data_IF_896440826582
#
_entry.id   IF_896440826582
#
_cell.length_a   1.000
_cell.length_b   1.000
_cell.length_c   1.000
_cell.angle_alpha   90.00
_cell.angle_beta   90.00
_cell.angle_gamma   90.00
#
_symmetry.space_group_name_H-M   'P 1'
#
loop_
_entity.id
_entity.type
_entity.pdbx_description
1 polymer ?
#
# COMPACT_ATOMS: atom_id res chain seq x y z
N UNK A 1 10.84 14.85 2.51
CA UNK A 1 9.16 13.91 2.69
C UNK A 1 9.21 13.13 1.04
N UNK A 2 8.62 12.28 0.94
CA UNK A 2 8.64 12.10 -0.36
C UNK A 2 7.14 11.62 -0.69
N UNK A 3 6.43 11.93 -1.95
CA UNK A 3 5.19 11.74 -2.11
C UNK A 3 5.20 11.01 -3.63
N UNK A 4 4.58 9.92 -3.66
CA UNK A 4 4.53 9.08 -5.08
C UNK A 4 2.75 9.40 -5.47
N UNK A 5 2.81 10.20 -6.72
CA UNK A 5 1.42 10.51 -7.39
C UNK A 5 1.20 9.77 -8.47
N UNK A 6 1.06 8.40 -8.96
CA UNK A 6 0.58 7.77 -9.85
C UNK A 6 1.81 7.30 -10.80
N UNK A 7 2.50 8.21 -11.74
CA UNK A 7 4.10 7.84 -11.98
C UNK A 7 4.74 9.06 -12.40
N UNK A 8 4.54 9.68 -11.10
CA UNK A 8 5.93 10.83 -10.74
C UNK A 8 5.91 10.40 -9.56
N UNK A 9 7.46 10.42 -9.17
CA UNK A 9 7.66 10.42 -7.36
C UNK A 9 8.56 12.09 -7.15
N UNK A 10 7.90 12.67 -5.66
CA UNK A 10 7.83 14.14 -5.70
C UNK A 10 9.17 13.68 -4.23
N UNK A 11 9.58 15.07 -4.16
CA UNK A 11 10.82 15.32 -2.59
C UNK A 11 10.15 17.00 -2.22
N UNK A 12 9.25 16.46 -1.03
CA UNK A 12 9.57 17.96 -0.90
C UNK A 12 9.96 18.11 0.90
N UNK A 13 10.69 19.70 0.91
CA UNK A 13 10.72 20.19 2.12
C UNK A 13 9.58 19.49 3.57
N UNK A 14 10.05 19.45 5.06
CA UNK A 14 8.76 19.82 5.86
C UNK A 14 7.78 20.21 5.79
N UNK A 15 8.25 21.65 4.98
CA UNK A 15 7.24 22.90 5.05
C UNK A 15 6.42 22.38 3.61
N UNK A 16 6.57 21.55 3.01
CA UNK A 16 5.80 20.80 1.88
C UNK A 16 6.59 22.00 0.77
N UNK A 17 7.34 22.66 0.54
CA UNK A 17 8.11 23.46 -0.63
C UNK A 17 8.68 22.17 -1.67
N UNK A 18 8.34 22.46 -2.68
CA UNK A 18 8.52 21.11 -3.49
C UNK A 18 10.47 21.34 -3.69
N UNK A 19 11.30 20.56 -3.70
CA UNK A 19 12.45 20.07 -3.77
C UNK A 19 12.85 19.54 -5.36
N UNK A 20 12.47 18.42 -5.60
CA UNK A 20 12.57 17.76 -6.80
C UNK A 20 11.57 17.05 -7.41
N UNK A 21 11.41 16.37 -8.29
CA UNK A 21 10.25 15.45 -8.97
C UNK A 21 11.09 14.53 -10.13
N UNK A 22 10.44 13.47 -10.14
CA UNK A 22 11.07 12.18 -10.83
C UNK A 22 10.10 11.60 -11.48
N UNK A 23 10.20 11.56 -12.65
CA UNK A 23 9.70 9.87 -13.37
C UNK A 23 10.35 9.11 -13.81
N UNK A 24 9.73 7.75 -14.14
CA UNK A 24 10.03 6.90 -14.87
C UNK A 24 8.66 6.01 -15.90
N UNK A 25 9.41 5.38 -16.98
CA UNK A 25 8.40 5.02 -17.92
C UNK A 25 7.89 3.55 -17.26
N UNK A 26 8.33 3.16 -16.50
CA UNK A 26 8.36 2.01 -15.87
C UNK A 26 7.08 2.35 -14.92
N UNK A 27 6.60 3.71 -14.01
CA UNK A 27 6.40 3.85 -12.54
C UNK A 27 4.88 3.92 -13.25
N UNK A 28 3.65 3.43 -12.92
CA UNK A 28 2.46 3.74 -13.40
C UNK A 28 1.41 3.01 -12.06
N UNK A 29 0.59 3.93 -11.91
CA UNK A 29 -0.36 3.56 -10.85
C UNK A 29 0.21 3.50 -9.45
N UNK A 30 1.15 4.29 -9.43
CA UNK A 30 1.99 4.02 -7.78
C UNK A 30 0.80 4.03 -6.69
N UNK A 31 0.91 2.94 -5.74
CA UNK A 31 -0.06 3.08 -4.97
C UNK A 31 0.61 2.67 -3.21
N UNK A 32 1.50 2.61 -3.43
CA UNK A 32 2.66 2.47 -1.94
C UNK A 32 4.10 2.23 -2.24
N UNK A 33 4.39 3.11 -1.33
CA UNK A 33 6.00 3.48 -1.16
C UNK A 33 6.18 3.08 0.05
N UNK A 34 7.55 2.90 0.38
CA UNK A 34 8.67 2.18 1.78
C UNK A 34 10.09 2.37 1.76
N UNK A 35 10.54 3.16 2.47
CA UNK A 35 12.02 3.56 2.33
C UNK A 35 12.59 2.16 3.44
N UNK A 36 13.68 1.55 2.59
CA UNK A 36 14.20 0.57 3.27
C UNK A 36 15.69 1.18 3.14
N UNK A 37 16.75 1.20 4.26
CA UNK A 37 17.89 1.50 4.23
C UNK A 37 17.78 3.24 3.15
N UNK A 38 18.90 3.10 2.02
CA UNK A 38 19.54 3.78 1.51
C UNK A 38 18.19 4.17 -0.16
N UNK A 39 17.31 3.49 0.05
CA UNK A 39 16.42 3.41 -1.24
C UNK A 39 14.68 3.09 -0.66
N UNK A 40 14.26 3.82 -1.23
CA UNK A 40 12.80 3.99 -1.93
C UNK A 40 12.29 3.01 -3.12
N UNK A 41 11.64 1.93 -2.32
CA UNK A 41 10.89 1.36 -3.14
C UNK A 41 9.36 2.03 -3.56
N UNK A 42 8.88 1.48 -4.82
CA UNK A 42 7.78 2.24 -5.11
C UNK A 42 6.89 0.90 -5.65
N UNK A 43 5.64 1.17 -5.56
CA UNK A 43 4.62 0.07 -6.46
C UNK A 43 4.24 0.42 -7.69
N UNK A 44 4.73 -0.40 -9.14
CA UNK A 44 3.90 -0.10 -10.15
C UNK A 44 3.08 -0.91 -10.70
N UNK A 45 1.53 -0.84 -10.33
CA UNK A 45 0.56 -1.45 -10.05
C UNK A 45 0.50 -2.09 -11.68
N UNK A 46 0.37 -0.82 -12.69
CA UNK A 46 0.30 -0.86 -13.96
C UNK A 46 1.04 -1.73 -14.88
N UNK A 47 2.50 -2.00 -13.97
CA UNK A 47 3.43 -3.16 -14.68
C UNK A 47 3.77 -4.35 -13.77
N UNK A 48 2.72 -4.74 -12.90
CA UNK A 48 2.98 -5.32 -11.35
C UNK A 48 4.82 -5.52 -11.24
N UNK A 49 4.77 -4.53 -11.09
CA UNK A 49 6.02 -4.04 -11.22
C UNK A 49 6.70 -3.25 -9.24
N UNK A 50 7.86 -3.85 -8.63
CA UNK A 50 8.17 -2.74 -7.74
C UNK A 50 9.67 -1.77 -8.66
N UNK A 51 9.65 -0.57 -8.32
CA UNK A 51 11.15 -0.41 -9.12
C UNK A 51 11.57 0.56 -7.31
N UNK A 52 12.75 0.36 -7.22
CA UNK A 52 13.97 1.27 -6.72
C UNK A 52 14.38 2.47 -6.85
N UNK A 53 14.37 3.44 -5.85
CA UNK A 53 14.76 4.72 -6.44
C UNK A 53 16.32 4.70 -5.27
N UNK A 54 16.99 5.27 -5.66
CA UNK A 54 18.58 5.36 -4.72
C UNK A 54 18.24 6.46 -4.45
N UNK A 55 18.11 6.69 -2.93
CA UNK A 55 17.84 8.58 -1.85
C UNK A 55 19.07 9.11 -2.20
N UNK A 56 20.35 8.51 -2.25
CA UNK A 56 21.87 9.10 -2.50
C UNK A 56 22.39 9.55 -3.75
N UNK A 57 21.73 9.08 -5.22
CA UNK A 57 21.94 9.28 -6.29
C UNK A 57 21.20 9.51 -7.38
N UNK A 58 19.37 9.63 -6.16
CA UNK A 58 18.64 10.46 -6.71
C UNK A 58 18.03 10.14 -8.05
N UNK A 59 18.08 8.76 -8.21
CA UNK A 59 17.40 8.30 -9.71
C UNK A 59 16.91 6.83 -9.28
N UNK A 60 15.78 6.22 -10.25
CA UNK A 60 15.62 5.07 -10.30
C UNK A 60 16.84 4.01 -10.99
N UNK A 61 17.27 3.11 -9.83
CA UNK A 61 18.32 2.18 -10.70
C UNK A 61 17.96 0.97 -10.58
N UNK A 62 16.80 0.17 -10.23
CA UNK A 62 16.58 -0.94 -9.63
C UNK A 62 14.89 -1.44 -10.29
N UNK A 63 14.84 -2.28 -10.73
CA UNK A 63 13.06 -2.75 -10.93
C UNK A 63 13.06 -4.17 -11.11
N UNK A 64 12.41 -4.81 -10.33
CA UNK A 64 11.75 -6.38 -10.32
C UNK A 64 10.30 -6.18 -10.73
N UNK A 65 9.99 -6.98 -11.76
CA UNK A 65 8.93 -7.58 -12.27
C UNK A 65 8.01 -8.97 -11.70
N UNK A 66 6.92 -8.53 -11.22
CA UNK A 66 6.56 -10.04 -10.64
C UNK A 66 5.37 -11.22 -11.68
N UNK A 67 6.35 -11.91 -12.28
CA UNK A 67 5.75 -12.56 -13.01
C UNK A 67 4.64 -13.97 -12.23
N UNK A 68 3.44 -14.44 -12.52
CA UNK A 68 3.02 -15.29 -12.09
C UNK A 68 3.15 -16.64 -12.78
N UNK A 69 3.67 -18.25 -12.38
CA UNK A 69 3.70 -18.84 -13.03
C UNK A 69 3.27 -20.25 -11.94
N UNK A 70 1.91 -20.30 -13.07
CA UNK A 70 1.06 -21.00 -12.19
C UNK A 70 0.92 -21.11 -10.75
N UNK A 71 0.99 -21.87 -9.43
CA UNK A 71 1.10 -21.47 -8.39
C UNK A 71 1.59 -20.44 -7.60
N UNK A 72 3.39 -20.62 -8.44
CA UNK A 72 4.36 -19.88 -7.59
C UNK A 72 4.36 -18.48 -8.27
N UNK A 73 5.28 -17.29 -8.29
CA UNK A 73 5.79 -16.10 -8.37
C UNK A 73 7.19 -16.13 -8.74
N UNK A 74 7.55 -15.36 -9.91
CA UNK A 74 8.91 -15.78 -10.28
C UNK A 74 9.54 -13.88 -10.24
N UNK A 75 10.26 -13.84 -9.69
CA UNK A 75 11.09 -11.70 -9.39
C UNK A 75 11.72 -12.39 -11.11
N UNK A 76 11.32 -11.26 -11.95
CA UNK A 76 12.19 -10.79 -12.96
C UNK A 76 12.93 -9.30 -12.95
N UNK A 77 14.05 -9.63 -12.72
CA UNK A 77 14.99 -7.98 -12.94
C UNK A 77 14.88 -7.43 -13.86
N UNK A 78 15.03 -6.11 -13.80
CA UNK A 78 14.95 -5.03 -15.49
C UNK A 78 15.76 -3.79 -14.69
N UNK A 79 16.46 -3.34 -15.31
CA UNK A 79 17.08 -2.01 -15.72
C UNK A 79 15.70 -0.74 -16.62
N UNK A 80 15.03 0.10 -15.38
CA UNK A 80 14.15 0.75 -15.38
C UNK A 80 15.25 2.29 -16.29
N UNK A 81 15.99 2.15 -16.40
CA UNK A 81 17.01 3.00 -17.17
C UNK A 81 16.57 2.54 -18.94
N UNK A 82 16.29 1.57 -19.35
CA UNK A 82 16.36 0.74 -20.55
C UNK A 82 15.33 0.90 -21.26
N UNK A 83 14.85 0.43 -22.27
CA UNK A 83 13.63 0.26 -23.40
C UNK A 83 12.92 -1.25 -23.18
N UNK A 84 14.09 -2.35 -22.34
CA UNK A 84 13.59 -3.59 -22.13
C UNK A 84 12.89 -4.32 -20.69
N UNK A 85 11.72 -3.17 -20.21
CA UNK A 85 11.55 -3.30 -18.83
C UNK A 85 9.91 -3.97 -19.64
N UNK A 86 9.59 -4.61 -18.58
CA UNK A 86 8.33 -5.68 -18.75
C UNK A 86 6.65 -4.95 -19.58
N UNK A 87 6.08 -5.08 -20.12
CA UNK A 87 4.84 -5.10 -20.66
C UNK A 87 3.55 -4.33 -19.79
N UNK A 88 2.99 -3.48 -19.58
CA UNK A 88 2.02 -3.08 -18.89
C UNK A 88 0.61 -3.77 -19.15
N UNK A 89 0.55 -4.80 -18.16
CA UNK A 89 -0.46 -5.91 -18.18
C UNK A 89 -1.30 -5.75 -17.11
N UNK A 90 -1.20 -5.25 -15.83
CA UNK A 90 -2.27 -5.34 -14.73
C UNK A 90 -2.86 -6.63 -14.27
N UNK A 91 -2.07 -7.58 -14.45
CA UNK A 91 -2.78 -9.11 -14.13
C UNK A 91 -3.10 -9.32 -12.90
N UNK A 92 -1.86 -8.71 -11.83
CA UNK A 92 -1.72 -8.79 -10.15
C UNK A 92 -2.45 -7.98 -9.68
N UNK A 93 -2.21 -6.45 -10.29
CA UNK A 93 -2.28 -5.33 -9.38
C UNK A 93 -1.72 -5.22 -8.29
N UNK A 94 -0.37 -5.27 -8.33
CA UNK A 94 0.48 -5.24 -6.91
C UNK A 94 0.21 -3.62 -6.53
N UNK A 95 -0.24 -3.46 -5.41
CA UNK A 95 -0.20 -2.30 -4.56
C UNK A 95 -0.08 -2.04 -3.14
N UNK A 96 0.68 -2.89 -3.06
CA UNK A 96 1.72 -2.84 -1.91
C UNK A 96 3.03 -3.16 -1.41
N UNK A 97 3.81 -2.39 -1.61
CA UNK A 97 5.35 -3.00 -0.91
C UNK A 97 5.42 -2.20 0.85
N UNK A 98 6.10 -3.42 1.34
CA UNK A 98 6.82 -3.12 2.72
C UNK A 98 8.15 -3.70 2.59
N UNK A 99 8.98 -3.35 3.32
CA UNK A 99 10.20 -3.63 3.32
C UNK A 99 10.99 -3.63 5.04
N UNK A 100 11.94 -4.89 5.48
CA UNK A 100 12.69 -4.52 6.77
C UNK A 100 13.68 -5.89 6.68
N UNK A 101 14.40 -6.10 7.29
CA UNK A 101 15.60 -6.64 7.85
C UNK A 101 15.64 -8.10 6.95
N UNK A 102 14.11 -8.59 6.86
CA UNK A 102 13.88 -9.99 6.25
C UNK A 102 13.72 -10.60 4.50
N UNK A 103 13.11 -9.32 4.21
CA UNK A 103 13.44 -8.48 2.55
C UNK A 103 11.83 -7.88 2.51
N UNK A 104 11.76 -8.33 0.97
CA UNK A 104 10.41 -7.12 0.82
C UNK A 104 8.78 -8.08 0.89
N UNK A 105 7.59 -7.48 1.30
CA UNK A 105 6.64 -8.29 1.20
C UNK A 105 5.92 -7.28 0.46
N UNK A 106 4.98 -8.04 -0.39
CA UNK A 106 4.38 -7.31 -1.63
C UNK A 106 2.93 -7.95 -1.56
N UNK A 107 2.13 -7.21 -1.95
CA UNK A 107 1.01 -7.95 -2.08
C UNK A 107 0.02 -7.12 -3.45
N UNK A 108 -1.38 -7.81 -3.81
CA UNK A 108 -1.83 -6.99 -4.59
C UNK A 108 -3.55 -7.42 -4.72
N UNK A 109 -4.41 -7.38 -5.50
CA UNK A 109 -5.20 -7.78 -5.52
C UNK A 109 -5.87 -8.65 -5.93
N UNK A 110 -4.96 -9.38 -6.69
CA UNK A 110 -4.88 -11.05 -7.51
C UNK A 110 -3.26 -11.64 -6.86
N UNK A 111 -2.91 -11.52 -5.95
CA UNK A 111 -2.01 -12.01 -5.63
C UNK A 111 -2.12 -13.13 -4.48
N UNK A 112 -3.37 -13.61 -4.35
CA UNK A 112 -4.24 -14.05 -3.24
C UNK A 112 -3.55 -14.41 -1.93
N UNK A 113 -2.88 -13.24 -1.82
CA UNK A 113 -1.86 -13.20 -0.28
C UNK A 113 -0.94 -11.97 -0.47
N UNK A 114 0.20 -12.29 0.71
CA UNK A 114 1.62 -11.45 0.99
C UNK A 114 2.52 -12.30 0.10
N UNK A 115 2.90 -11.69 -0.94
CA UNK A 115 4.19 -12.21 -1.01
C UNK A 115 5.36 -12.11 -0.44
N UNK A 116 6.47 -12.98 -0.10
CA UNK A 116 7.89 -12.41 0.30
C UNK A 116 9.13 -12.52 -1.12
N UNK A 117 9.72 -11.62 -0.65
CA UNK A 117 10.68 -11.56 -1.86
C UNK A 117 12.09 -11.64 -0.96
N UNK A 118 12.74 -12.93 -0.38
CA UNK A 118 13.79 -12.72 0.35
C UNK A 118 15.56 -12.26 -0.80
N UNK A 119 15.34 -11.95 -1.91
CA UNK A 119 16.97 -11.21 -2.88
C UNK A 119 17.20 -12.54 -3.67
N UNK A 120 16.53 -13.37 -4.17
CA UNK A 120 16.78 -14.20 -5.08
C UNK A 120 15.00 -15.02 -5.18
N UNK A 121 13.95 -14.83 -4.39
CA UNK A 121 13.17 -15.86 -4.79
C UNK A 121 12.06 -15.14 -4.02
N UNK A 122 10.45 -15.37 -4.76
CA UNK A 122 9.29 -14.98 -4.18
C UNK A 122 8.62 -16.47 -3.76
N UNK A 123 8.04 -16.35 -2.64
CA UNK A 123 6.93 -17.19 -2.24
C UNK A 123 5.85 -16.69 -1.34
N UNK A 124 4.66 -17.09 -1.13
CA UNK A 124 3.91 -16.75 -0.74
C UNK A 124 3.96 -17.00 1.20
N UNK A 125 3.90 -15.80 1.44
CA UNK A 125 4.05 -15.20 3.26
C UNK A 125 2.91 -16.15 3.64
N UNK A 126 1.65 -15.54 3.33
CA UNK A 126 0.56 -15.45 4.08
C UNK A 126 -0.63 -15.47 2.42
N UNK A 127 -1.52 -16.24 2.77
CA UNK A 127 -2.64 -16.03 2.35
C UNK A 127 -4.17 -15.38 2.54
N UNK A 128 -4.45 -14.27 1.54
CA UNK A 128 -5.08 -13.34 2.13
C UNK A 128 -6.36 -13.32 1.29
N UNK A 129 -7.41 -12.37 2.23
CA UNK A 129 -8.52 -12.57 0.99
C UNK A 129 -8.49 -11.54 -0.50
N UNK A 130 -9.10 -11.71 -1.39
CA UNK A 130 -9.60 -10.88 -2.50
C UNK A 130 -9.99 -9.27 -2.17
N UNK A 131 -8.88 -8.31 -2.41
CA UNK A 131 -9.25 -7.11 -1.91
C UNK A 131 -8.21 -6.24 -0.83
N UNK A 132 -7.45 -7.23 -0.29
CA UNK A 132 -5.97 -6.74 0.33
C UNK A 132 -5.30 -5.70 -0.18
N UNK A 133 -5.07 -4.89 0.62
CA UNK A 133 -4.30 -3.77 0.39
C UNK A 133 -3.11 -3.40 1.94
N UNK A 134 -2.47 -2.85 1.35
CA UNK A 134 -1.41 -2.39 2.26
C UNK A 134 -1.16 -3.32 3.41
N UNK A 135 -0.47 -4.80 3.24
CA UNK A 135 -0.54 -6.00 4.01
C UNK A 135 1.16 -5.85 4.34
N UNK A 136 0.93 -5.82 5.16
CA UNK A 136 2.67 -5.61 6.10
C UNK A 136 2.88 -6.82 7.41
N UNK A 137 4.10 -7.36 7.77
CA UNK A 137 4.25 -7.79 8.92
C UNK A 137 3.71 -7.46 9.93
N UNK A 138 3.32 -7.63 11.18
CA UNK A 138 3.02 -7.02 12.53
C UNK A 138 2.87 -8.27 13.37
N UNK A 139 4.17 -7.78 14.57
CA UNK A 139 4.31 -8.96 15.39
C UNK A 139 4.46 -10.45 14.78
N UNK A 140 3.90 -10.96 15.55
CA UNK A 140 3.69 -12.59 14.46
C UNK A 140 2.61 -12.85 13.74
N UNK A 141 2.60 -11.87 13.18
CA UNK A 141 0.94 -12.13 12.04
C UNK A 141 1.28 -11.00 11.16
N UNK A 142 0.05 -11.01 10.38
CA UNK A 142 -0.24 -9.74 8.99
C UNK A 142 -1.24 -8.73 9.87
N UNK A 143 -1.24 -7.62 9.56
CA UNK A 143 -1.58 -6.27 9.43
C UNK A 143 -2.01 -6.05 8.61
N UNK A 144 -3.48 -5.70 7.54
CA UNK A 144 -3.89 -5.22 6.41
C UNK A 144 -5.21 -4.96 6.24
N UNK A 145 -5.73 -4.16 5.17
CA UNK A 145 -6.87 -3.61 4.88
C UNK A 145 -7.58 -4.90 3.63
N UNK A 146 -8.76 -4.94 4.08
CA UNK A 146 -9.64 -5.75 3.53
C UNK A 146 -10.76 -5.09 3.45
N UNK A 147 -10.32 -4.42 1.83
CA UNK A 147 -11.47 -3.45 1.59
C UNK A 147 -12.56 -4.27 1.00
N UNK A 148 -12.78 -6.10 0.89
CA UNK A 148 -14.27 -6.24 0.58
C UNK A 148 -14.96 -6.25 1.85
N UNK A 149 -14.57 -6.15 3.20
CA UNK A 149 -15.48 -6.97 3.96
C UNK A 149 -15.26 -4.92 4.59
N UNK A 150 -14.83 -4.37 4.42
CA UNK A 150 -14.90 -2.68 4.81
C UNK A 150 -13.67 -2.59 6.63
N UNK A 151 -13.22 -3.16 6.65
CA UNK A 151 -12.09 -3.68 7.61
C UNK A 151 -10.82 -3.33 8.17
N UNK A 152 -9.73 -2.78 9.02
CA UNK A 152 -8.28 -3.35 8.79
C UNK A 152 -8.57 -4.12 9.96
N UNK A 153 -7.41 -5.60 9.30
CA UNK A 153 -7.57 -6.69 9.88
C UNK A 153 -6.47 -6.92 10.79
N UNK A 154 -5.58 -7.54 11.84
CA UNK A 154 -4.64 -7.92 12.25
C UNK A 154 -5.00 -9.66 12.26
N UNK A 155 -4.49 -10.38 11.73
CA UNK A 155 -4.54 -12.02 11.70
C UNK A 155 -3.24 -12.76 12.57
N UNK A 156 -3.41 -12.75 13.74
CA UNK A 156 -1.75 -13.51 14.49
C UNK A 156 -1.74 -15.25 13.45
N UNK A 157 -0.62 -15.51 13.54
CA UNK A 157 0.10 -17.00 13.28
C UNK A 157 -0.72 -18.18 14.57
N UNK A 158 0.22 -17.42 15.70
CA UNK A 158 0.17 -18.89 17.04
C UNK A 158 -1.16 -18.88 17.52
N UNK A 159 -1.01 -20.02 17.79
CA UNK A 159 -2.39 -20.68 18.62
C UNK A 159 -2.99 -19.74 19.74
N UNK A 160 -3.63 -19.46 19.85
CA UNK A 160 -4.38 -18.74 21.15
C UNK A 160 -4.12 -16.63 20.38
N UNK A 161 -3.56 -16.29 19.53
CA UNK A 161 -3.83 -15.05 18.71
C UNK A 161 -5.13 -15.00 18.07
N UNK A 162 -5.75 -13.87 18.51
CA UNK A 162 -6.96 -13.50 18.11
C UNK A 162 -7.15 -12.78 16.59
N UNK A 163 -7.88 -12.94 15.94
CA UNK A 163 -8.10 -11.91 14.80
C UNK A 163 -8.69 -11.06 15.14
N UNK A 164 -8.44 -9.80 14.36
CA UNK A 164 -9.00 -8.75 15.12
C UNK A 164 -9.71 -8.32 13.94
N UNK A 165 -10.96 -7.45 13.86
CA UNK A 165 -10.99 -6.73 12.78
C UNK A 165 -11.59 -4.89 13.19
N UNK A 166 -11.29 -4.43 13.06
CA UNK A 166 -12.04 -2.97 13.13
C UNK A 166 -12.74 -2.51 11.81
N UNK A 167 -13.79 -1.90 12.00
CA UNK A 167 -14.54 -1.57 10.92
C UNK A 167 -14.03 -0.46 10.36
N UNK A 168 -14.09 0.14 9.24
CA UNK A 168 -13.75 1.25 8.88
C UNK A 168 -15.07 2.67 9.12
N UNK A 169 -15.06 3.35 9.40
CA UNK A 169 -16.54 4.69 9.47
C UNK A 169 -17.02 4.56 7.96
N UNK A 170 -18.40 4.52 7.91
CA UNK A 170 -19.58 4.57 6.92
C UNK A 170 -20.34 5.93 7.21
N UNK A 171 -20.21 6.70 6.47
CA UNK A 171 -21.16 8.15 6.51
C UNK A 171 -22.77 7.64 5.99
N UNK A 172 -23.82 8.58 6.54
CA UNK A 172 -24.49 8.46 5.64
C UNK A 172 -24.79 9.25 3.91
N UNK A 173 -25.48 8.27 3.30
CA UNK A 173 -25.19 8.79 1.72
C UNK A 173 -25.80 9.66 1.20
N UNK A 174 -26.52 10.50 2.14
CA UNK A 174 -26.81 12.08 1.71
C UNK A 174 -26.21 13.31 1.81
N UNK A 175 -24.65 12.66 2.84
CA UNK A 175 -23.72 13.56 3.64
C UNK A 175 -22.93 13.25 2.49
N UNK A 176 -22.61 12.61 1.11
CA UNK A 176 -21.90 12.26 0.46
C UNK A 176 -21.74 12.71 -0.76
N UNK A 177 -20.38 13.04 -1.91
CA UNK A 177 -20.56 13.46 -3.29
C UNK A 177 -20.19 12.36 -3.90
N UNK A 178 -20.63 12.42 -5.25
CA UNK A 178 -20.02 11.51 -6.11
C UNK A 178 -19.93 10.40 -6.06
N UNK A 179 -21.39 9.65 -5.68
CA UNK A 179 -21.60 8.27 -6.06
C UNK A 179 -22.58 8.05 -6.87
N UNK A 180 -22.25 8.23 -8.35
CA UNK A 180 -22.91 7.43 -9.38
C UNK A 180 -21.74 6.19 -9.79
N UNK A 181 -22.75 5.27 -10.32
CA UNK A 181 -21.44 4.20 -10.74
C UNK A 181 -20.45 4.27 -11.66
N UNK A 182 -20.20 4.95 -12.17
CA UNK A 182 -18.92 5.62 -12.85
C UNK A 182 -18.05 5.91 -11.25
N UNK A 183 -18.04 6.70 -10.87
CA UNK A 183 -17.55 7.24 -9.37
C UNK A 183 -17.25 5.83 -8.36
N UNK A 184 -18.04 5.26 -8.67
CA UNK A 184 -18.09 3.95 -7.69
C UNK A 184 -16.67 3.25 -8.04
N UNK A 185 -16.59 2.97 -9.63
CA UNK A 185 -15.01 2.13 -9.97
C UNK A 185 -14.01 2.99 -9.71
N UNK A 186 -13.63 3.60 -8.89
CA UNK A 186 -12.28 4.17 -8.74
C UNK A 186 -12.75 4.20 -7.17
N UNK A 187 -13.46 4.47 -6.24
CA UNK A 187 -13.71 4.17 -4.93
C UNK A 187 -15.39 4.00 -4.47
N UNK A 188 -15.16 3.54 -3.60
CA UNK A 188 -16.65 3.68 -2.59
C UNK A 188 -16.71 3.94 -0.99
N UNK A 189 -17.89 4.48 -0.56
CA UNK A 189 -17.70 4.50 0.85
C UNK A 189 -17.17 3.25 1.56
N UNK A 190 -16.76 3.62 2.65
CA UNK A 190 -15.50 2.53 3.51
C UNK A 190 -14.88 1.55 3.14
N UNK A 191 -14.41 2.34 1.38
CA UNK A 191 -13.17 1.65 0.78
C UNK A 191 -11.67 1.67 2.12
N UNK A 192 -11.51 0.62 2.37
CA UNK A 192 -9.89 0.70 3.37
C UNK A 192 -8.95 1.17 2.50
N UNK A 193 -8.28 1.93 2.28
CA UNK A 193 -6.93 2.06 1.66
C UNK A 193 -5.67 3.16 2.79
N UNK A 194 -4.36 2.85 2.86
CA UNK A 194 -3.75 3.79 3.93
C UNK A 194 -3.54 2.55 4.87
N UNK A 195 -2.37 2.52 5.36
CA UNK A 195 -1.52 1.96 7.33
C UNK A 195 -0.87 2.35 7.22
N UNK A 196 -0.63 3.21 8.36
CA UNK A 196 0.73 3.39 9.01
C UNK A 196 0.41 2.85 10.70
N UNK A 197 1.77 2.17 11.20
CA UNK A 197 2.15 2.05 12.59
C UNK A 197 2.24 3.42 13.17
N UNK A 198 1.21 3.79 14.27
CA UNK A 198 1.49 4.75 14.75
C UNK A 198 2.38 4.29 15.95
N UNK A 199 2.09 3.48 16.72
CA UNK A 199 2.77 2.68 18.19
C UNK A 199 2.66 0.71 17.92
N UNK A 200 3.05 0.33 19.01
CA UNK A 200 3.02 -1.05 19.07
C UNK A 200 1.11 -1.35 19.10
N UNK A 201 0.85 -0.79 19.40
CA UNK A 201 -0.92 -0.61 19.64
C UNK A 201 -1.76 0.19 18.78
N UNK A 202 -1.03 0.98 18.18
CA UNK A 202 -2.08 2.29 17.66
C UNK A 202 -1.60 2.06 15.99
N UNK A 203 -2.22 2.14 14.90
CA UNK A 203 -2.78 1.78 13.75
C UNK A 203 -3.34 2.57 13.63
N UNK A 204 -3.20 3.65 12.37
CA UNK A 204 -3.77 4.70 11.56
C UNK A 204 -4.40 3.99 10.23
N UNK A 205 -5.27 3.64 10.03
CA UNK A 205 -6.27 3.38 8.56
C UNK A 205 -6.80 4.27 8.12
N UNK A 206 -6.69 4.64 6.56
CA UNK A 206 -7.06 5.40 5.61
C UNK A 206 -8.37 4.93 5.16
N UNK A 207 -9.41 5.57 4.55
CA UNK A 207 -10.56 5.33 3.82
C UNK A 207 -10.91 5.83 2.75
N UNK A 208 -12.41 5.42 1.92
CA UNK A 208 -12.94 6.47 1.23
C UNK A 208 -13.96 6.77 1.68
N UNK A 209 -14.66 8.64 1.65
CA UNK A 209 -14.08 9.30 1.39
C UNK A 209 -12.87 9.64 2.57
N UNK A 210 -11.73 10.54 2.06
CA UNK A 210 -10.81 10.94 2.57
C UNK A 210 -11.12 10.62 4.36
N UNK A 211 -10.94 9.50 4.69
CA UNK A 211 -11.65 9.49 6.02
C UNK A 211 -10.09 8.79 6.52
N UNK A 212 -9.36 9.17 8.06
CA UNK A 212 -8.09 8.58 8.51
C UNK A 212 -8.54 8.50 10.05
N UNK A 213 -8.64 6.99 10.63
CA UNK A 213 -9.46 6.63 11.50
C UNK A 213 -7.82 6.15 12.41
N UNK A 214 -7.90 6.26 13.79
CA UNK A 214 -6.92 5.59 14.89
C UNK A 214 -7.76 4.73 15.18
N UNK A 215 -6.76 3.33 15.87
CA UNK A 215 -7.38 1.88 16.28
C UNK A 215 -6.59 1.89 17.30
N UNK A 216 -6.85 0.97 17.86
CA UNK A 216 -6.32 0.67 19.54
C UNK A 216 -6.33 -0.98 18.79
N UNK A 217 -5.11 -1.74 18.68
CA UNK A 217 -5.46 -2.83 18.45
C UNK A 217 -4.96 -4.13 19.46
N UNK A 218 -4.86 -3.44 20.93
CA UNK A 218 -5.19 -4.00 22.28
C UNK A 218 -6.33 -4.49 22.62
N UNK A 219 -7.07 -3.49 22.45
CA UNK A 219 -8.34 -3.10 22.95
C UNK A 219 -9.00 -3.39 21.80
N UNK A 220 -9.01 -3.56 20.77
CA UNK A 220 -10.03 -3.72 19.30
C UNK A 220 -11.26 -2.77 19.46
N UNK A 221 -10.68 -1.15 19.46
CA UNK A 221 -11.90 0.12 19.34
C UNK A 221 -11.09 1.04 18.26
N UNK A 222 -11.70 1.89 17.81
CA UNK A 222 -11.77 3.18 17.21
C UNK A 222 -11.23 4.06 18.61
N UNK A 223 -9.83 4.93 18.68
CA UNK A 223 -9.67 5.44 19.16
C UNK A 223 -10.37 7.26 18.60
N UNK A 224 -10.52 7.70 17.40
CA UNK A 224 -10.95 8.66 16.71
C UNK A 224 -10.76 8.77 15.36
N UNK A 225 -11.40 9.73 14.98
CA UNK A 225 -11.42 9.36 13.05
C UNK A 225 -11.96 11.18 12.93
N UNK A 226 -10.63 11.20 11.69
CA UNK A 226 -11.09 12.54 11.32
C UNK A 226 -11.58 12.22 9.33
N UNK A 227 -12.50 13.14 8.86
CA UNK A 227 -12.84 13.23 7.48
C UNK A 227 -12.58 14.19 6.78
N UNK A 228 -11.96 14.47 6.08
CA UNK A 228 -11.22 15.29 5.04
C UNK A 228 -11.68 16.05 3.86
N UNK A 229 -12.49 15.13 3.42
CA UNK A 229 -13.66 15.46 2.37
C UNK A 229 -14.43 14.51 1.98
N UNK A 230 -15.63 14.74 1.67
CA UNK A 230 -17.19 14.17 1.81
C UNK A 230 -17.25 13.37 0.14
N UNK A 231 -16.49 14.01 -0.98
CA UNK A 231 -16.22 13.31 -2.27
C UNK A 231 -15.75 11.89 -1.88
N UNK A 232 -16.36 11.11 -2.25
CA UNK A 232 -15.89 9.33 -2.92
C UNK A 232 -14.91 8.78 -3.08
N UNK A 233 -14.79 9.55 -4.31
CA UNK A 233 -13.66 9.36 -4.95
C UNK A 233 -12.12 9.85 -4.56
N UNK A 234 -11.92 10.81 -3.35
CA UNK A 234 -11.03 10.63 -2.77
C UNK A 234 -11.15 9.56 -1.61
N UNK A 235 -9.71 8.88 -1.90
CA UNK A 235 -9.46 7.71 -0.82
C UNK A 235 -8.07 7.92 -0.13
N UNK A 236 -7.82 7.68 0.41
CA UNK A 236 -6.60 7.85 1.46
C UNK A 236 -5.82 6.62 0.49
N UNK A 237 -4.31 6.78 0.18
CA UNK A 237 -3.75 5.47 -0.56
C UNK A 237 -2.78 5.14 0.29
N UNK A 238 -2.20 6.49 1.19
CA UNK A 238 -0.81 6.18 1.52
C UNK A 238 -0.51 6.88 3.24
N UNK A 239 -0.18 6.78 4.11
CA UNK A 239 -0.13 7.17 5.42
C UNK A 239 1.10 6.94 5.86
N UNK A 240 1.59 8.02 6.69
CA UNK A 240 2.55 7.90 7.68
C UNK A 240 2.98 8.76 8.79
N UNK A 241 3.50 8.13 9.68
CA UNK A 241 3.65 9.53 11.13
C UNK A 241 4.24 10.40 10.44
N UNK A 242 3.76 11.81 10.74
CA UNK A 242 4.36 13.20 10.88
C UNK A 242 5.74 13.24 11.80
N UNK A 243 7.38 13.24 11.01
CA UNK A 243 8.26 13.21 12.26
C UNK A 243 8.63 14.65 12.28
N UNK A 244 8.42 15.69 11.99
CA UNK A 244 8.98 16.67 12.33
C UNK A 244 7.42 17.91 13.33
N UNK A 245 8.16 18.00 14.18
CA UNK A 245 7.69 18.76 15.30
C UNK A 245 7.52 20.31 15.10
#
# INVERSE_FOLDING_TARGET
VFIAASDELFAYTPDFELVDSWRNPYLKHCHEITVFERNLFLTSTGFDSILGFDLDQCCFNWGMNIQPKGIKFKPVGFDPLTDDGPLMLNKMHINNVFCNRHGMYISGLRTGGMLHFNGSAINMAVELPAGTHNAQPFRDGVLFNDSADDVLRYTGRGEGEEDRAMVIPKYDPSELTHQTSEDEKLARPGFARGLCLVSDIVVAGGASPSTVTLYDLAENTTLGSVQLSKDVRNAIHGLEVWPFA
#
